data_IF_552982105690
#
_entry.id   IF_552982105690
#
_cell.length_a   1.000
_cell.length_b   1.000
_cell.length_c   1.000
_cell.angle_alpha   90.00
_cell.angle_beta   90.00
_cell.angle_gamma   90.00
#
_symmetry.space_group_name_H-M   'P 1'
#
loop_
_entity.id
_entity.type
_entity.pdbx_description
1 polymer ?
#
# COMPACT_ATOMS: atom_id res chain seq x y z
N UNK A 1 8.72 -17.88 -12.44
CA UNK A 1 9.44 -16.49 -11.84
C UNK A 1 8.70 -16.04 -11.43
N UNK A 2 8.54 -15.59 -10.34
CA UNK A 2 7.36 -14.69 -9.68
C UNK A 2 8.44 -12.82 -9.78
N UNK A 3 7.54 -12.22 -10.71
CA UNK A 3 8.32 -10.91 -11.14
C UNK A 3 7.43 -9.61 -10.93
N UNK A 4 7.97 -8.27 -10.59
CA UNK A 4 7.41 -7.00 -10.32
C UNK A 4 7.28 -6.96 -11.76
N UNK A 5 6.32 -5.48 -11.85
CA UNK A 5 5.14 -5.16 -10.62
C UNK A 5 4.14 -6.24 -10.01
N UNK A 6 3.84 -5.75 -8.56
CA UNK A 6 2.83 -6.36 -7.79
C UNK A 6 1.90 -5.52 -8.31
N UNK A 7 0.62 -5.97 -8.72
CA UNK A 7 -0.85 -5.32 -9.10
C UNK A 7 -1.99 -5.54 -7.80
N UNK A 8 -2.10 -4.48 -7.32
CA UNK A 8 -3.16 -4.17 -6.43
C UNK A 8 -4.26 -3.71 -6.56
N UNK A 9 -5.54 -4.22 -7.63
CA UNK A 9 -6.35 -3.55 -8.11
C UNK A 9 -7.42 -3.17 -6.88
N UNK A 10 -8.14 -2.01 -7.07
CA UNK A 10 -9.11 -1.04 -6.42
C UNK A 10 -8.68 0.46 -6.37
N UNK A 11 -9.68 1.27 -5.31
CA UNK A 11 -9.20 2.50 -5.09
C UNK A 11 -8.20 2.15 -4.09
N UNK A 12 -7.06 2.77 -3.79
CA UNK A 12 -6.35 2.69 -2.91
C UNK A 12 -7.25 3.75 -1.13
N UNK A 13 -6.56 3.31 -0.44
CA UNK A 13 -7.11 3.65 0.94
C UNK A 13 -6.44 4.17 1.66
N UNK A 14 -6.12 5.34 2.75
CA UNK A 14 -5.60 5.66 3.86
C UNK A 14 -6.02 5.28 4.84
N UNK A 15 -4.25 5.12 5.71
CA UNK A 15 -4.56 4.39 7.25
C UNK A 15 -3.96 5.72 7.94
N UNK A 16 -4.39 6.11 9.27
CA UNK A 16 -3.62 6.69 9.91
C UNK A 16 -5.00 8.03 10.64
N UNK A 17 -5.81 8.07 10.21
CA UNK A 17 -7.16 9.18 10.37
C UNK A 17 -8.23 8.29 11.46
N UNK A 18 -7.66 8.66 12.75
CA UNK A 18 -8.15 7.51 13.73
C UNK A 18 -9.81 9.25 14.03
N UNK A 19 -10.66 8.48 14.82
CA UNK A 19 -11.48 9.36 15.84
C UNK A 19 -11.50 8.65 17.05
N UNK A 20 -12.26 9.71 17.80
CA UNK A 20 -12.53 9.89 19.18
C UNK A 20 -14.04 9.73 19.39
N UNK A 21 -14.69 8.52 19.79
CA UNK A 21 -16.34 8.73 20.43
C UNK A 21 -16.31 9.59 22.10
N UNK A 22 -17.18 10.16 21.86
CA UNK A 22 -18.54 10.70 23.38
C UNK A 22 -17.61 10.29 24.56
N UNK A 23 -17.24 8.76 24.65
CA UNK A 23 -16.72 8.07 25.62
C UNK A 23 -15.46 8.25 25.51
N UNK A 24 -14.36 8.55 24.48
CA UNK A 24 -12.55 8.75 24.72
C UNK A 24 -12.48 6.97 23.81
N UNK A 25 -13.16 6.62 23.32
CA UNK A 25 -12.51 5.02 22.83
C UNK A 25 -12.57 5.63 20.78
N UNK A 26 -11.12 5.75 21.31
CA UNK A 26 -10.34 5.94 19.53
C UNK A 26 -11.06 4.76 18.58
N UNK A 27 -11.34 4.70 17.36
CA UNK A 27 -11.87 4.25 16.19
C UNK A 27 -11.32 4.94 15.16
N UNK A 28 -10.82 3.94 13.96
CA UNK A 28 -10.14 4.32 12.21
C UNK A 28 -11.78 4.64 11.95
N UNK A 29 -11.31 5.86 11.67
CA UNK A 29 -12.22 6.91 11.02
C UNK A 29 -13.15 6.30 9.50
N UNK A 30 -11.78 5.69 8.68
CA UNK A 30 -12.13 5.14 7.92
C UNK A 30 -13.02 3.93 7.53
N UNK A 31 -13.87 3.84 7.08
CA UNK A 31 -15.18 2.52 7.15
C UNK A 31 -14.47 2.01 5.55
N UNK A 32 -13.85 2.69 4.78
CA UNK A 32 -13.31 1.01 3.36
C UNK A 32 -12.06 0.67 4.16
N UNK A 33 -11.61 1.06 5.06
CA UNK A 33 -9.96 1.10 5.54
C UNK A 33 -9.77 -1.14 5.53
N UNK A 34 -10.51 -1.07 6.42
CA UNK A 34 -10.83 -2.95 7.08
C UNK A 34 -10.88 -3.83 4.95
N UNK A 35 -11.90 -3.52 4.47
CA UNK A 35 -12.11 -4.18 3.09
C UNK A 35 -10.93 -3.89 2.58
N UNK A 36 -10.23 -2.97 2.10
CA UNK A 36 -9.12 -2.63 1.59
C UNK A 36 -7.98 -3.14 1.64
N UNK A 37 -7.97 -3.41 3.46
CA UNK A 37 -6.59 -4.24 4.08
C UNK A 37 -6.54 -5.48 3.46
N UNK A 38 -8.42 -6.52 3.83
CA UNK A 38 -8.06 -7.66 3.03
C UNK A 38 -8.21 -7.60 1.67
N UNK A 39 -8.54 -6.81 0.87
CA UNK A 39 -8.12 -6.62 -1.03
C UNK A 39 -6.40 -6.77 -0.99
N UNK A 40 -5.85 -6.02 -0.35
CA UNK A 40 -4.72 -5.60 -0.63
C UNK A 40 -3.57 -6.81 -0.16
N UNK A 41 -4.07 -7.30 1.38
CA UNK A 41 -3.48 -9.25 1.67
C UNK A 41 -3.83 -10.01 1.01
N UNK A 42 -5.36 -10.08 0.44
CA UNK A 42 -5.48 -11.39 -0.40
C UNK A 42 -4.50 -11.13 -1.97
N UNK A 43 -4.17 -10.08 -2.72
CA UNK A 43 -3.67 -10.00 -3.77
C UNK A 43 -1.94 -10.10 -3.40
N UNK A 44 -1.70 -9.75 -2.42
CA UNK A 44 -0.25 -9.79 -1.79
C UNK A 44 0.37 -11.22 -1.57
N UNK A 45 -0.94 -11.90 -0.69
CA UNK A 45 -0.92 -13.43 -0.55
C UNK A 45 -0.78 -14.05 -2.12
N UNK A 46 -1.21 -13.87 -3.00
CA UNK A 46 -1.83 -14.94 -4.54
C UNK A 46 -0.39 -14.57 -5.05
N UNK A 47 0.11 -13.13 -4.83
CA UNK A 47 1.45 -13.35 -5.55
C UNK A 47 2.58 -13.85 -5.06
N UNK A 48 2.26 -14.21 -3.70
CA UNK A 48 3.59 -14.72 -3.17
C UNK A 48 3.38 -16.08 -3.68
N UNK A 49 2.18 -16.61 -3.31
CA UNK A 49 1.94 -18.23 -3.87
C UNK A 49 2.01 -18.54 -5.50
N UNK A 50 2.72 -17.52 -6.16
CA UNK A 50 3.21 -18.00 -7.61
C UNK A 50 4.93 -18.02 -7.48
N UNK A 51 5.07 -17.58 -6.29
CA UNK A 51 7.02 -18.02 -6.22
C UNK A 51 7.18 -19.54 -6.06
N UNK A 52 7.87 -20.46 -6.67
CA UNK A 52 8.62 -21.47 -7.10
C UNK A 52 9.03 -21.81 -5.15
N UNK A 53 8.34 -22.44 -4.51
CA UNK A 53 8.86 -23.42 -2.98
C UNK A 53 8.08 -22.40 -2.22
N UNK A 54 9.00 -22.35 -0.93
CA UNK A 54 8.17 -21.71 0.07
C UNK A 54 8.72 -19.81 0.46
N UNK A 55 8.00 -19.72 0.70
CA UNK A 55 7.61 -18.42 0.62
C UNK A 55 8.60 -17.48 1.61
N UNK A 56 9.96 -16.93 1.66
CA UNK A 56 10.22 -16.51 2.53
C UNK A 56 9.99 -14.97 2.15
N UNK A 57 9.98 -14.34 3.47
CA UNK A 57 9.65 -12.39 3.54
C UNK A 57 10.85 -12.07 3.36
N UNK A 58 10.74 -10.51 3.20
CA UNK A 58 12.13 -9.78 2.44
C UNK A 58 11.90 -9.11 4.34
N UNK A 59 13.15 -9.37 4.27
CA UNK A 59 14.05 -8.44 5.46
C UNK A 59 15.12 -8.20 5.47
N UNK A 60 15.51 -7.28 6.24
CA UNK A 60 16.91 -6.43 6.27
C UNK A 60 16.28 -4.93 5.57
N UNK A 61 17.50 -4.04 5.61
CA UNK A 61 16.79 -2.64 5.37
C UNK A 61 16.36 -2.59 3.86
N UNK A 62 14.70 -2.18 3.48
CA UNK A 62 14.20 -2.51 2.55
C UNK A 62 13.33 -0.84 1.43
N UNK A 63 14.38 -0.67 0.70
CA UNK A 63 13.48 0.19 -0.83
C UNK A 63 12.15 -0.45 -1.45
N UNK A 64 11.51 0.56 -1.64
CA UNK A 64 10.26 0.05 -2.11
C UNK A 64 9.72 1.22 -3.19
N UNK A 65 9.60 0.58 -4.04
CA UNK A 65 8.77 1.82 -5.57
C UNK A 65 7.88 1.38 -5.55
N UNK A 66 6.63 2.29 -5.64
CA UNK A 66 5.22 2.47 -5.14
C UNK A 66 4.53 3.23 -6.00
N UNK A 67 4.07 3.06 -7.03
CA UNK A 67 2.81 4.13 -7.76
C UNK A 67 1.29 3.52 -7.03
N UNK A 68 0.60 5.11 -6.10
CA UNK A 68 -0.29 4.69 -5.95
C UNK A 68 -1.65 5.39 -7.18
N UNK A 69 -2.13 4.72 -8.17
CA UNK A 69 -2.89 4.94 -9.07
C UNK A 69 -4.70 5.43 -8.62
N UNK A 70 -5.07 6.60 -8.39
CA UNK A 70 -5.95 7.21 -8.13
C UNK A 70 -7.22 7.15 -8.75
N UNK A 71 -8.26 7.32 -8.60
CA UNK A 71 -9.49 7.59 -9.17
C UNK A 71 -9.39 8.70 -9.49
N UNK A 72 -9.63 9.01 -11.02
CA UNK A 72 -9.52 10.51 -11.59
C UNK A 72 -10.99 11.25 -11.59
N UNK A 73 -11.04 12.60 -10.45
CA UNK A 73 -12.36 13.39 -10.57
C UNK A 73 -12.84 13.76 -12.36
N UNK A 74 -13.47 14.02 -12.35
CA UNK A 74 -14.65 14.45 -13.74
C UNK A 74 -14.15 16.16 -13.96
N UNK A 75 -13.35 16.99 -12.98
CA UNK A 75 -12.91 17.63 -12.75
C UNK A 75 -11.47 18.25 -11.85
N UNK A 76 -10.45 17.42 -12.02
CA UNK A 76 -9.06 17.37 -11.01
C UNK A 76 -8.70 19.09 -11.26
N UNK A 77 -8.46 18.98 -9.92
CA UNK A 77 -7.89 20.52 -9.64
C UNK A 77 -7.06 20.75 -10.15
N UNK A 78 -5.73 19.25 -10.19
CA UNK A 78 -4.23 19.63 -10.61
C UNK A 78 -3.94 18.38 -11.54
N UNK A 79 -3.16 18.34 -12.61
CA UNK A 79 -3.22 17.20 -13.32
C UNK A 79 -2.15 15.90 -12.38
N UNK A 80 -2.00 16.16 -11.30
CA UNK A 80 -1.56 15.41 -10.32
C UNK A 80 -2.14 15.54 -9.05
N UNK A 81 -2.56 14.16 -8.17
CA UNK A 81 -4.00 14.29 -7.67
C UNK A 81 -2.98 14.83 -6.14
N UNK A 82 -2.50 16.02 -6.55
CA UNK A 82 -2.25 16.69 -4.66
C UNK A 82 -3.33 17.04 -3.81
N UNK A 83 -4.15 16.19 -3.97
CA UNK A 83 -5.18 16.23 -2.60
C UNK A 83 -5.62 15.07 -1.78
N UNK A 84 -6.21 15.02 -0.51
CA UNK A 84 -6.68 13.75 -0.04
C UNK A 84 -6.85 12.75 -0.58
N UNK A 85 -6.22 11.48 -0.55
CA UNK A 85 -5.76 11.03 0.47
C UNK A 85 -3.77 11.30 0.50
N UNK A 86 -3.12 11.44 1.59
CA UNK A 86 -2.11 11.72 1.68
C UNK A 86 -1.22 10.68 1.41
N UNK A 87 -0.03 10.78 0.81
CA UNK A 87 0.78 9.64 0.25
C UNK A 87 1.37 8.92 1.31
N UNK A 88 1.51 9.62 2.66
CA UNK A 88 2.34 9.07 3.69
C UNK A 88 1.32 7.75 4.65
N UNK A 89 -0.21 8.20 4.28
CA UNK A 89 -1.08 7.08 4.96
C UNK A 89 -1.36 6.48 4.62
N UNK A 90 -1.24 6.95 2.69
CA UNK A 90 -1.33 4.79 1.70
C UNK A 90 -0.19 4.36 2.22
N UNK A 91 0.72 4.73 2.15
CA UNK A 91 2.36 3.68 2.05
C UNK A 91 1.81 3.38 4.01
N UNK A 92 1.32 3.93 5.05
CA UNK A 92 0.72 3.11 6.08
C UNK A 92 0.04 2.16 6.08
N UNK A 93 -0.91 2.34 5.08
CA UNK A 93 -1.76 1.04 4.73
C UNK A 93 -1.29 -0.07 3.92
N UNK A 94 -0.21 0.05 3.21
CA UNK A 94 0.69 -0.99 2.36
C UNK A 94 1.39 -1.29 3.15
N UNK A 95 1.83 -0.94 4.06
CA UNK A 95 2.98 -1.01 4.65
C UNK A 95 2.74 -2.09 5.70
N UNK A 96 1.64 -2.01 6.15
CA UNK A 96 0.54 -3.17 7.05
C UNK A 96 0.06 -3.92 6.62
N UNK A 97 -0.60 -4.15 5.16
CA UNK A 97 -0.52 -5.18 4.39
C UNK A 97 0.60 -6.12 3.86
N UNK A 98 1.71 -5.42 3.91
CA UNK A 98 2.63 -6.31 3.48
C UNK A 98 3.33 -7.02 4.35
N UNK A 99 3.26 -6.38 5.90
CA UNK A 99 3.35 -7.24 7.04
C UNK A 99 2.41 -8.48 7.65
N UNK A 100 1.27 -8.13 7.28
CA UNK A 100 0.54 -8.99 7.31
C UNK A 100 0.18 -10.39 6.71
N UNK A 101 0.79 -9.76 5.40
CA UNK A 101 0.59 -10.97 4.29
C UNK A 101 1.70 -11.98 4.52
N UNK A 102 2.96 -11.06 4.87
CA UNK A 102 3.90 -12.12 4.95
C UNK A 102 4.71 -11.68 3.51
N UNK A 103 4.98 -10.55 2.83
CA UNK A 103 5.39 -9.96 1.85
C UNK A 103 6.84 -10.00 2.67
N UNK A 104 6.54 -8.92 3.34
CA UNK A 104 7.58 -8.17 4.05
C UNK A 104 8.01 -8.70 5.57
N UNK A 105 9.35 -9.17 6.68
CA UNK A 105 9.28 -9.62 7.58
C UNK A 105 8.60 -8.40 8.64
N UNK A 106 8.24 -6.98 8.41
CA UNK A 106 8.06 -6.01 9.49
C UNK A 106 7.94 -4.52 8.54
N UNK A 107 7.08 -3.77 8.16
CA UNK A 107 7.09 -2.63 7.42
C UNK A 107 8.48 -1.66 8.26
N UNK A 108 8.83 -1.40 9.83
CA UNK A 108 9.70 -1.21 10.02
C UNK A 108 11.25 -1.51 9.33
N UNK A 109 11.41 -2.64 8.09
CA UNK A 109 12.61 -2.62 7.64
C UNK A 109 12.34 -1.71 6.23
N UNK A 110 11.46 -1.08 5.85
CA UNK A 110 11.16 -0.02 4.74
C UNK A 110 11.92 1.06 5.08
N UNK A 111 13.30 1.43 4.33
CA UNK A 111 14.42 2.26 4.80
C UNK A 111 13.92 3.41 4.15
N UNK A 112 13.71 2.95 2.52
CA UNK A 112 13.08 4.24 1.76
C UNK A 112 11.92 3.77 0.86
N UNK A 113 11.18 4.72 1.38
CA UNK A 113 10.03 4.71 0.42
C UNK A 113 10.32 5.89 -1.17
N UNK A 114 9.94 4.84 -2.26
CA UNK A 114 9.71 5.83 -3.02
C UNK A 114 8.06 5.76 -3.81
N UNK A 115 7.80 6.92 -3.51
CA UNK A 115 6.03 6.50 -3.50
C UNK A 115 5.53 7.62 -4.03
N UNK A 116 4.71 7.45 -5.30
CA UNK A 116 3.78 8.73 -5.84
C UNK A 116 2.76 7.98 -6.05
N UNK A 117 1.73 9.50 -6.36
CA UNK A 117 0.25 9.68 -7.08
C UNK A 117 0.24 9.83 -8.14
N UNK A 118 -0.89 9.01 -8.62
CA UNK A 118 -0.82 9.07 -10.20
C UNK A 118 -2.85 9.09 -10.62
N UNK A 119 -3.47 10.36 -11.43
CA UNK A 119 -4.68 9.57 -11.83
C UNK A 119 -5.05 8.67 -13.00
N UNK A 120 -5.46 7.47 -12.90
CA UNK A 120 -5.80 6.73 -13.83
C UNK A 120 -7.27 6.00 -13.72
N UNK A 121 -7.44 5.74 -14.94
CA UNK A 121 -8.68 5.20 -15.16
C UNK A 121 -8.98 3.75 -14.56
N UNK A 122 -7.97 2.66 -13.89
CA UNK A 122 -7.89 1.90 -13.79
C UNK A 122 -7.24 1.95 -11.91
N UNK A 123 -7.79 2.43 -10.87
CA UNK A 123 -7.39 2.67 -9.94
C UNK A 123 -6.72 1.39 -9.05
N UNK A 124 -5.66 1.18 -8.27
CA UNK A 124 -4.83 0.88 -7.85
C UNK A 124 -3.37 0.60 -7.05
N UNK A 125 -3.02 -0.18 -6.90
CA UNK A 125 -1.07 -0.29 -6.17
C UNK A 125 -0.79 -0.99 -7.63
N UNK A 126 0.12 -0.35 -7.77
CA UNK A 126 1.68 -1.04 -8.24
C UNK A 126 3.09 -0.61 -7.99
N UNK A 127 3.16 -2.00 -7.25
CA UNK A 127 4.52 -2.19 -6.61
C UNK A 127 5.64 -2.49 -7.49
N UNK A 128 6.71 -1.58 -7.85
CA UNK A 128 7.51 -1.37 -8.81
C UNK A 128 8.53 -2.43 -8.87
N UNK A 129 9.17 -2.17 -7.04
CA UNK A 129 10.27 -2.97 -7.01
C UNK A 129 10.22 -2.76 -5.44
N UNK A 130 10.66 -3.82 -4.94
CA UNK A 130 11.08 -4.35 -3.42
C UNK A 130 12.54 -4.69 -3.34
N UNK A 131 13.44 -4.13 -2.43
CA UNK A 131 14.97 -4.75 -3.05
C UNK A 131 15.40 -4.16 -1.70
N UNK A 132 16.51 -5.16 -1.53
CA UNK A 132 17.62 -4.70 -0.19
C UNK A 132 18.28 -2.95 -0.79
N UNK A 133 17.93 -2.11 0.26
CA UNK A 133 18.59 -0.70 0.60
C UNK A 133 19.66 -0.71 0.99
N UNK A 134 20.58 -0.11 -0.15
CA UNK A 134 22.17 0.30 0.52
C UNK A 134 22.28 1.40 0.90
N UNK A 135 23.68 1.78 1.73
CA UNK A 135 23.61 3.10 2.50
C UNK A 135 24.40 3.64 1.09
#
# INVERSE_FOLDING_TARGET
MTEFPIWIPGTPIPQGSKSVTRTGVMFEANRHLKPWRETMSHALTAWTGTWFGAWEPFDGPLYVDVTFHMPRPKRPKYSLPAVKPDADKLCRALGDAMTTSGLIKDDARITTWHARKRYSDTPGIEIRAIREDKP
#
